data_IF_064130444969
#
_entry.id   IF_064130444969
#
_cell.length_a   1.000
_cell.length_b   1.000
_cell.length_c   1.000
_cell.angle_alpha   90.00
_cell.angle_beta   90.00
_cell.angle_gamma   90.00
#
_symmetry.space_group_name_H-M   'P 1'
#
loop_
_entity.id
_entity.type
_entity.pdbx_description
1 polymer ?
#
# COMPACT_ATOMS: atom_id res chain seq x y z
N UNK A 1 -6.98 13.59 -11.48
CA UNK A 1 -6.82 13.61 -10.69
C UNK A 1 -5.11 13.64 -10.98
N UNK A 2 -4.63 14.61 -10.22
CA UNK A 2 -3.00 14.65 -10.77
C UNK A 2 -2.05 14.30 -9.35
N UNK A 3 -1.75 12.73 -9.87
CA UNK A 3 -0.68 12.07 -9.26
C UNK A 3 0.64 12.56 -8.78
N UNK A 4 0.80 13.11 -7.57
CA UNK A 4 2.58 13.75 -7.38
C UNK A 4 2.75 12.74 -6.89
N UNK A 5 3.07 11.80 -7.22
CA UNK A 5 4.15 10.54 -6.93
C UNK A 5 5.78 11.15 -6.13
N UNK A 6 5.62 11.32 -4.94
CA UNK A 6 7.11 11.86 -4.69
C UNK A 6 7.88 10.89 -3.97
N UNK A 7 7.22 9.70 -3.39
CA UNK A 7 7.96 8.61 -2.83
C UNK A 7 7.75 7.44 -3.78
N UNK A 8 8.49 6.89 -4.17
CA UNK A 8 8.83 5.71 -4.65
C UNK A 8 8.12 4.43 -3.35
N UNK A 9 7.32 3.51 -4.24
CA UNK A 9 6.86 2.78 -3.76
C UNK A 9 6.28 1.82 -5.15
N UNK A 10 5.21 0.66 -4.33
CA UNK A 10 5.12 -0.32 -5.43
C UNK A 10 4.03 -0.06 -6.32
N UNK A 11 3.65 -0.77 -7.50
CA UNK A 11 3.02 -0.59 -8.67
C UNK A 11 2.27 -1.66 -8.33
N UNK A 12 0.25 -0.90 -7.29
CA UNK A 12 -0.42 -2.22 -7.75
C UNK A 12 -1.20 -2.04 -8.34
N UNK A 13 -2.38 -2.69 -9.25
CA UNK A 13 -3.75 -2.30 -9.74
C UNK A 13 -4.64 -2.34 -8.70
N UNK A 14 -4.99 -1.11 -8.55
CA UNK A 14 -6.35 -1.18 -7.24
C UNK A 14 -7.65 -0.33 -8.03
N UNK A 15 -8.52 -0.86 -8.63
CA UNK A 15 -9.56 -0.70 -8.94
C UNK A 15 -9.70 -0.13 -10.23
N UNK A 16 -9.16 -0.86 -11.02
CA UNK A 16 -8.75 -0.76 -12.35
C UNK A 16 -7.70 0.12 -12.97
N UNK A 17 -7.22 0.77 -12.27
CA UNK A 17 -5.78 1.56 -12.30
C UNK A 17 -4.36 1.63 -11.72
N UNK A 18 -3.48 1.33 -11.78
CA UNK A 18 -2.40 1.21 -11.39
C UNK A 18 -1.69 2.05 -10.23
N UNK A 19 -1.56 2.40 -9.04
CA UNK A 19 -1.41 3.17 -8.08
C UNK A 19 -0.25 3.03 -7.32
N UNK A 20 1.00 3.41 -7.44
CA UNK A 20 2.03 3.61 -6.44
C UNK A 20 2.37 3.76 -5.11
N UNK A 21 1.78 2.54 -4.21
CA UNK A 21 1.67 2.23 -2.82
C UNK A 21 2.80 2.67 -2.17
N UNK A 22 3.25 3.80 -1.65
CA UNK A 22 4.60 4.43 -1.21
C UNK A 22 4.67 2.95 0.83
N UNK A 23 5.86 3.32 1.32
CA UNK A 23 5.83 2.29 2.61
C UNK A 23 5.48 3.44 3.49
N UNK A 24 4.87 2.72 4.34
CA UNK A 24 3.88 3.25 5.84
C UNK A 24 4.89 4.03 6.10
N UNK A 25 4.82 5.52 6.49
CA UNK A 25 5.18 6.37 7.29
C UNK A 25 5.83 5.78 9.03
N UNK A 26 6.28 6.58 9.44
CA UNK A 26 6.92 6.45 10.93
C UNK A 26 5.98 6.98 11.82
N UNK A 27 5.24 8.12 11.65
CA UNK A 27 4.06 8.28 12.29
C UNK A 27 2.96 7.40 12.31
N UNK A 28 1.95 7.18 11.21
CA UNK A 28 1.41 6.10 11.32
C UNK A 28 1.51 4.64 11.75
N UNK A 29 2.68 4.57 11.75
CA UNK A 29 3.44 3.24 12.17
C UNK A 29 3.43 3.09 13.72
N UNK A 30 3.80 4.34 14.23
CA UNK A 30 3.73 4.31 15.96
C UNK A 30 2.13 4.35 16.10
N UNK A 31 1.16 5.07 15.68
CA UNK A 31 -0.33 5.02 15.54
C UNK A 31 -0.99 3.95 15.32
N UNK A 32 -0.40 3.05 14.32
CA UNK A 32 -1.04 1.27 13.87
C UNK A 32 -0.50 0.37 14.67
N UNK A 33 0.87 0.80 15.41
CA UNK A 33 1.81 -0.17 15.87
C UNK A 33 1.15 -1.44 16.26
N UNK A 34 0.11 -1.31 17.90
CA UNK A 34 -0.29 -2.25 18.36
C UNK A 34 -1.67 -3.07 17.63
N UNK A 35 -2.23 -2.23 16.61
CA UNK A 35 -2.93 -3.06 15.39
C UNK A 35 -2.29 -4.12 14.57
N UNK A 36 -1.26 -3.15 14.47
CA UNK A 36 -0.60 -4.15 13.30
C UNK A 36 0.26 -5.32 13.81
N UNK A 37 0.56 -5.14 14.98
CA UNK A 37 0.92 -6.22 15.79
C UNK A 37 0.50 -7.59 16.53
N UNK A 38 -1.44 -6.84 16.16
CA UNK A 38 -1.93 -8.11 16.61
C UNK A 38 -3.12 -8.21 15.05
N UNK A 39 -2.42 -7.97 13.97
CA UNK A 39 -3.00 -8.16 12.69
C UNK A 39 -2.60 -9.47 12.49
N UNK A 40 -3.53 -10.55 12.06
CA UNK A 40 -3.68 -11.93 12.15
C UNK A 40 -3.85 -11.86 10.03
N UNK A 41 -3.98 -11.18 9.15
CA UNK A 41 -3.94 -11.49 7.96
C UNK A 41 -5.45 -11.95 8.00
N UNK A 42 -6.19 -12.04 9.00
CA UNK A 42 -8.05 -12.45 8.60
C UNK A 42 -9.12 -11.10 7.90
N UNK A 43 -9.82 -11.82 7.80
CA UNK A 43 -10.88 -10.95 7.33
C UNK A 43 -12.11 -9.99 8.15
N UNK A 44 -11.41 -10.19 9.38
CA UNK A 44 -12.17 -9.72 10.79
C UNK A 44 -12.05 -8.09 10.46
N UNK A 45 -12.97 -7.53 11.51
CA UNK A 45 -13.19 -6.34 10.73
C UNK A 45 -12.47 -5.27 11.34
N UNK A 46 -11.32 -5.87 12.59
CA UNK A 46 -10.19 -5.41 12.78
C UNK A 46 -8.97 -5.32 12.02
N UNK A 47 -8.81 -6.61 11.22
CA UNK A 47 -8.12 -6.67 10.34
C UNK A 47 -7.81 -5.95 8.77
N UNK A 48 -9.14 -6.05 8.46
CA UNK A 48 -9.91 -4.94 7.31
C UNK A 48 -9.88 -3.37 7.70
N UNK A 49 -10.01 -2.89 9.05
CA UNK A 49 -9.78 -1.53 9.02
C UNK A 49 -8.53 -1.16 9.38
N UNK A 50 -7.00 -2.27 9.67
CA UNK A 50 -6.32 -1.91 10.15
C UNK A 50 -5.32 -1.66 8.87
N UNK A 51 -5.80 -2.42 7.32
CA UNK A 51 -5.63 -2.44 6.49
C UNK A 51 -5.69 -1.41 5.61
N UNK A 52 -7.31 -1.07 5.61
CA UNK A 52 -7.65 0.61 4.84
C UNK A 52 -6.59 1.79 5.82
N UNK A 53 -6.77 1.65 7.16
CA UNK A 53 -6.20 3.05 7.66
C UNK A 53 -4.64 2.99 7.22
N UNK A 54 -3.76 1.27 7.13
CA UNK A 54 -2.36 1.88 6.91
C UNK A 54 -2.55 2.25 5.04
N UNK A 55 -3.35 1.88 4.50
CA UNK A 55 -3.17 1.90 2.77
C UNK A 55 -3.84 3.36 2.67
N UNK A 56 -4.32 4.12 3.67
CA UNK A 56 -5.38 5.56 3.30
C UNK A 56 -3.47 6.58 3.60
N UNK A 57 -3.38 6.19 4.90
CA UNK A 57 -1.69 6.88 5.24
C UNK A 57 -0.76 6.58 4.14
N UNK A 58 -0.44 5.49 3.82
CA UNK A 58 0.19 5.69 2.65
C UNK A 58 0.42 6.54 1.87
N UNK A 59 -1.08 5.95 0.89
CA UNK A 59 -1.36 6.62 -0.53
C UNK A 59 -0.98 7.99 -0.50
N UNK A 60 -1.87 8.62 0.54
CA UNK A 60 -2.39 10.22 0.88
C UNK A 60 -0.45 10.88 0.08
N UNK A 61 0.78 10.49 0.76
CA UNK A 61 1.77 10.73 0.48
C UNK A 61 1.89 11.21 -1.37
N UNK A 62 1.33 10.73 -2.09
CA UNK A 62 1.48 10.17 -3.25
C UNK A 62 0.34 11.15 -4.24
N UNK A 63 -1.11 10.97 -3.08
CA UNK A 63 -2.20 11.24 -3.44
C UNK A 63 -3.24 11.76 -2.60
N UNK A 64 -2.57 12.92 -2.40
CA UNK A 64 -3.19 13.70 -1.03
C UNK A 64 -4.53 14.27 -0.78
N UNK A 65 -5.76 14.23 -2.52
CA UNK A 65 -6.91 14.04 -2.30
C UNK A 65 -7.44 12.57 -2.39
N UNK A 66 -7.07 11.72 -2.10
CA UNK A 66 -7.35 10.33 -1.82
C UNK A 66 -7.82 10.30 -0.50
N UNK A 67 -9.53 9.65 -0.75
CA UNK A 67 -10.36 9.59 0.83
C UNK A 67 -9.91 8.22 1.14
N UNK A 68 -10.00 8.11 2.44
CA UNK A 68 -10.32 6.60 3.23
C UNK A 68 -11.43 5.79 2.38
N UNK A 69 -12.75 6.56 2.18
CA UNK A 69 -13.71 5.66 1.46
C UNK A 69 -13.14 5.15 0.01
N UNK A 70 -12.53 6.10 -0.31
CA UNK A 70 -11.98 5.64 -2.27
C UNK A 70 -11.08 4.69 -2.02
N UNK A 71 -10.43 4.74 -1.09
CA UNK A 71 -9.72 3.38 -0.50
C UNK A 71 -10.12 2.02 -0.15
N UNK A 72 -11.01 2.50 0.50
CA UNK A 72 -12.00 0.92 0.71
C UNK A 72 -12.95 0.51 -0.79
N UNK A 73 -13.17 1.46 -1.28
CA UNK A 73 -13.96 1.22 -3.00
C UNK A 73 -12.28 0.49 -3.74
N UNK A 74 -10.96 0.39 -3.31
CA UNK A 74 -10.13 0.54 -4.34
C UNK A 74 -9.48 -1.01 -3.64
N UNK A 75 -9.93 -1.38 -2.46
CA UNK A 75 -9.22 -2.71 -1.92
C UNK A 75 -10.44 -3.80 -2.11
N UNK A 76 -10.22 -4.70 -2.26
CA UNK A 76 -10.84 -5.59 -2.25
C UNK A 76 -10.25 -6.84 -1.41
N UNK A 77 -11.15 -8.01 -0.73
CA UNK A 77 -9.91 -9.35 -0.34
C UNK A 77 -9.18 -10.10 -1.13
N UNK A 78 -9.30 -9.98 -2.35
CA UNK A 78 -8.13 -10.37 -3.17
C UNK A 78 -6.65 -9.69 -2.98
N UNK A 79 -6.76 -8.35 -2.94
CA UNK A 79 -5.68 -7.50 -2.97
C UNK A 79 -5.30 -7.20 -1.52
N UNK A 80 -6.16 -7.18 -0.79
CA UNK A 80 -5.89 -6.52 0.45
C UNK A 80 -4.59 -7.27 0.86
N UNK A 81 -3.82 -8.53 1.10
CA UNK A 81 -2.61 -8.69 1.01
C UNK A 81 -1.46 -8.22 0.48
N UNK A 82 -1.43 -8.08 -0.47
CA UNK A 82 -0.59 -7.44 -1.89
C UNK A 82 -0.36 -5.98 -1.12
N UNK A 83 -1.65 -5.22 -0.66
CA UNK A 83 -1.66 -3.60 -0.20
C UNK A 83 -1.39 -4.16 0.91
N UNK A 84 -0.92 -4.87 2.27
CA UNK A 84 -0.42 -4.77 3.43
C UNK A 84 1.17 -4.94 3.34
N UNK A 85 1.08 -6.18 2.39
CA UNK A 85 2.86 -6.07 2.39
C UNK A 85 3.62 -5.04 1.50
N UNK A 86 2.70 -4.09 0.45
CA UNK A 86 3.21 -3.13 0.21
C UNK A 86 3.74 -1.91 0.94
N UNK A 87 2.73 -1.30 1.95
CA UNK A 87 2.56 -0.71 2.89
C UNK A 87 3.68 -0.91 3.74
N UNK A 88 4.13 -2.59 4.62
CA UNK A 88 4.73 -2.80 4.80
C UNK A 88 6.27 -3.23 4.93
N UNK A 89 6.85 -2.77 3.01
CA UNK A 89 8.08 -3.03 2.82
C UNK A 89 9.17 -1.90 3.68
N UNK A 90 9.71 -2.27 4.72
CA UNK A 90 10.35 -1.49 5.60
C UNK A 90 12.31 -1.45 4.83
N UNK A 91 11.90 -3.00 4.22
CA UNK A 91 13.81 -2.93 3.63
C UNK A 91 13.65 -2.62 2.14
N UNK A 92 12.47 -2.36 1.51
CA UNK A 92 13.00 -1.50 0.13
C UNK A 92 13.29 -3.22 -0.53
N UNK A 93 12.89 -4.33 -0.07
CA UNK A 93 13.54 -5.81 -0.67
C UNK A 93 12.23 -5.97 -1.76
N UNK A 94 11.01 -5.68 -1.60
CA UNK A 94 9.82 -6.00 -2.27
C UNK A 94 10.12 -4.75 -3.56
N UNK A 95 10.34 -3.49 -3.02
CA UNK A 95 10.69 -2.59 -4.08
C UNK A 95 11.80 -2.89 -5.43
N UNK A 96 12.88 -3.40 -4.92
CA UNK A 96 14.10 -4.40 -5.29
C UNK A 96 13.55 -5.57 -6.64
N UNK A 97 12.56 -6.26 -5.83
CA UNK A 97 12.05 -7.12 -6.76
C UNK A 97 11.53 -6.59 -7.78
N UNK A 98 10.79 -5.75 -7.65
CA UNK A 98 9.69 -5.60 -8.76
C UNK A 98 10.71 -4.61 -9.76
N UNK A 99 11.41 -4.18 -9.01
CA UNK A 99 12.57 -3.11 -10.26
C UNK A 99 12.91 -3.90 -11.24
N UNK A 100 13.79 -5.23 -10.16
CA UNK A 100 14.28 -6.47 -11.26
C UNK A 100 13.24 -6.74 -12.35
N UNK A 101 12.46 -7.04 -11.80
CA UNK A 101 11.41 -8.31 -12.71
C UNK A 101 10.95 -6.74 -13.88
N UNK A 102 10.48 -5.74 -13.47
CA UNK A 102 10.50 -4.68 -14.59
C UNK A 102 11.46 -4.24 -15.81
N UNK A 103 12.52 -4.81 -15.26
CA UNK A 103 14.02 -4.00 -15.99
C UNK A 103 14.33 -5.47 -16.68
N UNK A 104 13.29 -6.86 -16.22
CA UNK A 104 13.88 -7.88 -17.49
C UNK A 104 13.04 -8.18 -18.93
N UNK A 105 12.03 -6.81 -18.80
CA UNK A 105 11.48 -6.99 -19.96
C UNK A 105 11.70 -5.60 -21.11
N UNK A 106 12.76 -5.09 -21.36
CA UNK A 106 13.11 -3.77 -21.44
C UNK A 106 14.60 -4.09 -21.88
N UNK A 107 15.43 -5.23 -21.82
CA UNK A 107 16.49 -5.25 -22.87
C UNK A 107 16.80 -6.45 -23.47
N UNK A 108 17.02 -6.67 -24.94
CA UNK A 108 17.04 -7.72 -25.66
C UNK A 108 16.61 -8.75 -26.09
#
# INVERSE_FOLDING_TARGET
MTAIVKIKGIPLPLGGATYIVPPLNLGALEQLQDRLANFSGGIDASSVGTVLDAAHAALIRNYPDLTRERVAELIDVANMGEVMEAVMDVSGLKRQAFETEGQSSGEA
#
